data_IF_969296400460
#
_entry.id   IF_969296400460
#
_cell.length_a   1.000
_cell.length_b   1.000
_cell.length_c   1.000
_cell.angle_alpha   90.00
_cell.angle_beta   90.00
_cell.angle_gamma   90.00
#
_symmetry.space_group_name_H-M   'P 1'
#
loop_
_entity.id
_entity.type
_entity.pdbx_description
1 polymer ?
#
# COMPACT_ATOMS: atom_id res chain seq x y z
N UNK A 1 -19.39 2.25 -30.49
CA UNK A 1 -20.31 2.77 -28.76
C UNK A 1 -19.83 1.67 -28.00
N UNK A 2 -18.23 1.80 -27.39
CA UNK A 2 -17.92 0.96 -25.84
C UNK A 2 -18.93 2.18 -25.32
N UNK A 3 -20.28 1.30 -24.75
CA UNK A 3 -21.08 1.35 -22.96
C UNK A 3 -19.79 1.34 -22.20
N UNK A 4 -18.89 2.43 -21.83
CA UNK A 4 -18.09 2.11 -20.22
C UNK A 4 -19.07 2.34 -19.56
N UNK A 5 -19.92 0.52 -18.89
CA UNK A 5 -19.69 0.76 -17.51
C UNK A 5 -19.32 1.74 -16.80
N UNK A 6 -19.68 2.88 -16.47
CA UNK A 6 -18.58 3.83 -15.54
C UNK A 6 -18.97 3.63 -14.00
N UNK A 7 -17.79 2.19 -13.62
CA UNK A 7 -17.77 1.82 -12.16
C UNK A 7 -16.49 3.32 -11.68
N UNK A 8 -17.25 2.56 -10.22
CA UNK A 8 -16.19 4.27 -9.93
C UNK A 8 -15.21 3.77 -9.21
N UNK A 9 -14.07 5.18 -9.33
CA UNK A 9 -12.65 4.88 -9.33
C UNK A 9 -12.01 4.24 -7.84
N UNK A 10 -11.37 3.41 -8.48
CA UNK A 10 -10.81 2.36 -6.97
C UNK A 10 -8.80 3.18 -7.21
N UNK A 11 -8.15 3.62 -5.95
CA UNK A 11 -7.18 3.86 -5.40
C UNK A 11 -6.75 3.01 -4.43
N UNK A 12 -5.40 2.06 -5.01
CA UNK A 12 -4.61 1.09 -4.42
C UNK A 12 -3.25 1.88 -4.20
N UNK A 13 -3.02 2.33 -3.28
CA UNK A 13 -1.26 2.51 -2.26
C UNK A 13 -0.80 1.63 -1.91
N UNK A 14 0.25 1.21 -2.53
CA UNK A 14 1.32 0.49 -2.33
C UNK A 14 2.48 1.28 -1.96
N UNK A 15 3.13 1.51 -0.51
CA UNK A 15 4.13 2.02 0.12
C UNK A 15 5.66 1.33 0.15
N UNK A 16 6.30 1.35 -0.53
CA UNK A 16 7.71 0.57 -0.67
C UNK A 16 8.53 1.01 1.34
N UNK A 17 8.42 0.65 2.14
CA UNK A 17 8.76 0.88 3.18
C UNK A 17 10.07 0.99 3.91
N UNK A 18 11.00 2.18 3.48
CA UNK A 18 12.73 1.76 3.97
C UNK A 18 13.46 2.78 2.92
N UNK A 19 12.79 3.50 1.67
CA UNK A 19 13.84 4.03 0.44
C UNK A 19 14.15 3.14 -0.10
N UNK A 20 13.25 2.93 -1.50
CA UNK A 20 14.16 2.08 -2.43
C UNK A 20 14.90 2.24 -3.03
N UNK A 21 15.97 1.79 -3.55
CA UNK A 21 17.10 2.50 -4.43
C UNK A 21 16.27 2.29 -5.68
N UNK A 22 15.78 3.35 -6.60
CA UNK A 22 15.93 3.65 -7.52
C UNK A 22 16.39 3.37 -8.93
N UNK A 23 17.81 3.47 -8.51
CA UNK A 23 18.91 2.88 -9.31
C UNK A 23 18.95 1.60 -9.97
N UNK A 24 18.31 0.50 -8.68
CA UNK A 24 18.36 -0.60 -9.01
C UNK A 24 16.98 -0.97 -8.77
N UNK A 25 15.81 0.01 -9.14
CA UNK A 25 14.83 -0.82 -9.42
C UNK A 25 13.99 -0.26 -10.99
N UNK A 26 14.50 0.79 -11.64
CA UNK A 26 15.21 1.05 -13.02
C UNK A 26 16.66 1.31 -13.43
N UNK A 27 17.20 0.75 -14.06
CA UNK A 27 18.84 0.47 -14.03
C UNK A 27 19.11 1.19 -15.44
N UNK A 28 20.14 2.70 -15.08
CA UNK A 28 20.38 3.09 -16.59
C UNK A 28 21.41 2.82 -16.56
N UNK A 29 21.52 1.60 -16.96
CA UNK A 29 22.50 0.75 -17.59
C UNK A 29 23.20 1.13 -18.85
N UNK A 30 22.43 1.81 -19.54
CA UNK A 30 23.53 2.64 -20.72
C UNK A 30 24.77 3.93 -19.72
N UNK A 31 24.92 4.29 -19.08
CA UNK A 31 25.32 5.61 -18.48
C UNK A 31 26.40 5.08 -17.65
N UNK A 32 27.70 5.76 -17.95
CA UNK A 32 28.99 4.78 -17.59
C UNK A 32 29.15 5.32 -16.06
N UNK A 33 28.14 6.96 -15.57
CA UNK A 33 28.10 7.05 -14.25
C UNK A 33 27.59 6.14 -13.38
N UNK A 34 26.69 5.30 -13.57
CA UNK A 34 26.34 4.29 -12.62
C UNK A 34 27.15 3.43 -12.26
N UNK A 35 28.15 2.70 -13.34
CA UNK A 35 29.15 1.93 -12.81
C UNK A 35 30.16 2.49 -11.86
N UNK A 36 30.81 4.03 -12.34
CA UNK A 36 31.50 4.44 -11.37
C UNK A 36 31.44 4.75 -10.12
N UNK A 37 29.86 4.47 -9.77
CA UNK A 37 29.11 5.09 -8.33
C UNK A 37 28.63 3.90 -7.72
N UNK A 38 28.87 3.36 -8.81
CA UNK A 38 27.64 1.59 -7.95
C UNK A 38 29.31 0.46 -8.42
N UNK A 39 29.98 0.58 -7.95
CA UNK A 39 31.40 -0.34 -7.91
C UNK A 39 30.92 -1.37 -7.07
N UNK A 40 29.72 -1.99 -6.57
CA UNK A 40 29.63 -2.82 -5.61
C UNK A 40 28.38 -3.41 -5.83
N UNK A 41 27.71 -2.82 -6.09
CA UNK A 41 25.98 -2.68 -6.20
C UNK A 41 25.22 -2.87 -7.67
N UNK A 42 26.23 -2.53 -8.74
CA UNK A 42 25.49 -2.57 -9.96
C UNK A 42 25.02 -3.53 -10.44
N UNK A 43 24.10 -3.39 -10.96
CA UNK A 43 23.85 -4.48 -12.33
C UNK A 43 24.30 -4.69 -13.77
N UNK A 44 24.63 -5.76 -14.19
CA UNK A 44 25.47 -6.04 -15.23
C UNK A 44 24.09 -5.48 -16.53
N UNK A 45 25.11 -4.75 -17.40
CA UNK A 45 24.25 -4.11 -18.78
C UNK A 45 23.22 -5.85 -19.54
N UNK A 46 24.39 -6.53 -19.54
CA UNK A 46 23.92 -7.97 -19.87
C UNK A 46 22.24 -8.85 -18.88
N UNK A 47 21.91 -7.96 -17.74
CA UNK A 47 21.22 -9.10 -16.86
C UNK A 47 19.91 -7.76 -16.77
N UNK A 48 20.38 -6.81 -16.92
CA UNK A 48 19.11 -6.35 -17.10
C UNK A 48 18.06 -6.07 -17.95
N UNK A 49 16.86 -5.90 -17.69
CA UNK A 49 15.46 -5.92 -18.89
C UNK A 49 15.15 -4.67 -19.32
N UNK A 50 15.17 -4.40 -20.41
CA UNK A 50 15.56 -2.67 -21.10
C UNK A 50 13.83 -2.78 -21.11
N UNK A 51 14.16 -0.97 -20.88
CA UNK A 51 12.41 -0.38 -21.24
C UNK A 51 12.50 0.31 -22.48
N UNK A 52 13.90 0.82 -22.74
CA UNK A 52 14.39 1.65 -23.65
C UNK A 52 16.17 1.24 -23.90
N UNK A 53 17.04 1.93 -24.53
CA UNK A 53 17.97 2.44 -24.71
C UNK A 53 18.55 2.76 -23.60
N UNK A 54 18.28 3.26 -22.74
CA UNK A 54 18.62 3.83 -21.47
C UNK A 54 18.67 3.30 -20.27
N UNK A 55 17.02 2.90 -19.86
CA UNK A 55 16.67 2.54 -18.93
C UNK A 55 16.09 1.03 -18.89
N UNK A 56 16.41 0.16 -17.93
CA UNK A 56 15.89 -0.86 -17.55
C UNK A 56 15.89 -1.80 -16.53
N UNK A 57 14.55 -2.35 -16.36
CA UNK A 57 13.99 -3.14 -15.14
C UNK A 57 15.07 -4.11 -14.57
N UNK A 58 15.28 -3.98 -13.05
CA UNK A 58 16.07 -5.55 -12.43
C UNK A 58 15.47 -6.21 -12.84
N UNK A 59 16.56 -7.07 -13.01
CA UNK A 59 16.37 -8.74 -13.84
C UNK A 59 15.02 -9.48 -12.64
N UNK A 60 14.94 -9.42 -11.34
CA UNK A 60 14.14 -9.82 -10.49
C UNK A 60 12.35 -9.50 -10.78
N UNK A 61 12.35 -8.12 -11.88
CA UNK A 61 10.91 -7.17 -12.07
C UNK A 61 10.53 -7.72 -13.79
N UNK A 62 10.93 -8.85 -14.05
CA UNK A 62 10.18 -9.42 -15.41
C UNK A 62 8.74 -8.88 -15.43
N UNK A 63 7.60 -9.31 -14.11
CA UNK A 63 6.56 -8.99 -14.30
C UNK A 63 6.18 -7.70 -14.50
N UNK A 64 6.51 -6.66 -14.06
CA UNK A 64 6.48 -5.05 -14.38
C UNK A 64 6.88 -4.84 -15.84
N UNK A 65 7.76 -5.24 -16.57
CA UNK A 65 8.36 -5.70 -17.66
C UNK A 65 7.20 -5.82 -18.81
N UNK A 66 6.99 -7.31 -18.49
CA UNK A 66 5.26 -7.32 -19.02
C UNK A 66 4.10 -6.33 -19.21
N UNK A 67 3.89 -5.99 -18.21
CA UNK A 67 2.83 -5.01 -17.85
C UNK A 67 2.68 -3.13 -18.29
N UNK A 68 4.47 -3.12 -18.46
CA UNK A 68 5.27 -2.20 -18.95
C UNK A 68 4.88 -2.40 -20.75
N UNK A 69 5.02 -3.35 -20.75
CA UNK A 69 4.74 -3.85 -22.45
C UNK A 69 3.36 -3.56 -22.76
N UNK A 70 2.36 -3.87 -21.95
CA UNK A 70 0.84 -4.18 -22.29
C UNK A 70 0.55 -2.72 -21.95
N UNK A 71 1.44 -1.60 -21.69
CA UNK A 71 0.92 0.03 -21.18
C UNK A 71 0.11 0.08 -19.81
N UNK A 72 0.02 -1.11 -19.01
CA UNK A 72 -0.49 -0.80 -17.63
C UNK A 72 0.59 0.13 -16.15
N UNK A 73 1.64 -0.08 -17.47
CA UNK A 73 2.68 0.45 -16.25
C UNK A 73 3.47 2.49 -16.91
N UNK A 74 3.10 3.36 -15.91
CA UNK A 74 3.86 5.07 -15.81
C UNK A 74 4.44 5.20 -14.93
N UNK A 75 5.93 5.00 -15.15
CA UNK A 75 7.15 5.66 -14.11
C UNK A 75 7.54 6.92 -14.10
N UNK A 76 7.57 7.84 -13.26
CA UNK A 76 7.85 9.03 -12.94
C UNK A 76 8.97 9.38 -12.26
N UNK A 77 9.83 9.72 -12.73
CA UNK A 77 11.21 9.97 -12.01
C UNK A 77 11.38 11.80 -11.62
N UNK A 78 12.18 11.74 -10.86
CA UNK A 78 12.85 13.32 -10.35
C UNK A 78 11.53 13.82 -9.62
N UNK A 79 10.98 12.71 -8.39
CA UNK A 79 10.26 13.50 -7.54
C UNK A 79 10.61 12.92 -6.37
N UNK A 80 10.21 14.02 -5.63
CA UNK A 80 11.03 14.40 -4.26
C UNK A 80 10.04 15.75 -3.87
N UNK A 81 10.57 16.22 -2.53
CA UNK A 81 10.06 17.64 -2.28
C UNK A 81 11.41 18.22 -1.72
N UNK A 82 11.23 20.09 -1.31
CA UNK A 82 12.77 20.44 -1.23
C UNK A 82 13.41 19.97 0.47
N UNK A 83 14.57 20.32 0.25
CA UNK A 83 15.64 20.20 1.24
C UNK A 83 15.61 18.59 2.02
N UNK A 84 14.76 17.61 1.00
CA UNK A 84 14.56 16.46 1.42
C UNK A 84 15.12 15.49 2.46
N UNK A 85 14.43 15.71 4.02
CA UNK A 85 14.92 15.30 4.58
C UNK A 85 14.82 13.96 4.74
N UNK A 86 16.32 12.97 5.33
CA UNK A 86 16.65 11.62 5.54
C UNK A 86 16.18 10.87 6.27
N UNK A 87 14.94 11.62 7.39
CA UNK A 87 14.88 10.37 8.16
C UNK A 87 13.62 9.84 7.82
N UNK A 88 13.59 8.81 7.65
CA UNK A 88 12.05 7.96 7.86
C UNK A 88 11.09 8.67 8.37
N UNK A 89 11.29 8.62 9.68
CA UNK A 89 9.64 9.11 10.24
C UNK A 89 9.46 10.64 9.91
N UNK A 90 10.19 11.96 9.42
CA UNK A 90 9.77 12.70 8.89
C UNK A 90 9.53 13.12 7.62
N UNK A 91 10.45 11.52 6.33
CA UNK A 91 10.26 11.72 5.13
C UNK A 91 8.55 10.87 4.61
N UNK A 92 8.78 10.32 5.73
CA UNK A 92 7.00 9.36 5.58
C UNK A 92 6.36 10.43 5.79
N UNK A 93 6.16 10.98 6.74
CA UNK A 93 4.96 12.37 7.43
C UNK A 93 4.72 13.05 6.37
N UNK A 94 5.56 13.60 5.25
CA UNK A 94 5.77 14.35 4.56
C UNK A 94 4.76 13.83 3.45
N UNK A 95 5.13 12.92 3.18
CA UNK A 95 4.91 12.13 1.89
C UNK A 95 3.01 11.59 2.01
N UNK A 96 3.13 10.82 3.55
CA UNK A 96 1.36 11.04 4.26
C UNK A 96 0.49 12.22 4.09
N UNK A 97 1.21 13.20 4.53
CA UNK A 97 0.41 14.50 4.65
C UNK A 97 0.31 15.74 3.95
N UNK A 98 1.27 15.17 2.94
CA UNK A 98 1.94 16.07 1.72
C UNK A 98 2.21 18.25 2.76
N UNK A 99 2.43 17.57 3.63
CA UNK A 99 2.82 19.16 4.36
C UNK A 99 4.60 18.70 4.42
N UNK A 100 5.17 19.03 3.58
CA UNK A 100 6.68 19.07 3.69
C UNK A 100 7.49 20.28 5.04
N UNK A 101 7.02 21.39 5.33
CA UNK A 101 7.19 22.85 6.35
C UNK A 101 6.35 22.46 7.48
N UNK A 102 5.70 21.73 7.62
CA UNK A 102 4.47 21.29 9.35
C UNK A 102 4.18 20.19 9.27
N UNK A 103 4.14 20.08 10.69
CA UNK A 103 3.70 18.58 11.35
C UNK A 103 2.13 18.77 11.17
N UNK A 104 1.40 17.94 10.07
CA UNK A 104 0.43 17.65 9.60
C UNK A 104 -0.24 16.19 10.98
N UNK A 105 -1.66 16.49 11.44
CA UNK A 105 -1.98 14.94 11.93
C UNK A 105 -3.30 14.74 10.77
N UNK A 106 -3.24 15.45 9.84
CA UNK A 106 -4.00 15.05 8.44
C UNK A 106 -3.37 14.69 7.36
N UNK A 107 -3.84 13.25 6.74
CA UNK A 107 -3.22 12.18 5.94
C UNK A 107 -4.27 12.86 4.86
N UNK A 108 -3.74 12.97 3.34
CA UNK A 108 -4.03 13.53 2.24
C UNK A 108 -5.08 12.44 1.98
N UNK A 109 -4.79 10.97 1.88
CA UNK A 109 -6.27 9.81 1.79
C UNK A 109 -7.11 10.30 2.85
N UNK A 110 -6.56 10.78 3.71
CA UNK A 110 -8.16 10.74 4.42
C UNK A 110 -9.15 12.13 4.36
N UNK A 111 -8.39 13.13 3.70
CA UNK A 111 -9.11 13.53 3.01
C UNK A 111 -9.74 13.56 1.57
N UNK A 112 -8.98 12.65 1.39
CA UNK A 112 -9.87 12.00 -0.29
C UNK A 112 -11.03 11.24 0.51
N UNK A 113 -10.76 10.49 0.94
CA UNK A 113 -11.90 9.47 1.95
C UNK A 113 -13.23 10.06 2.58
N UNK A 114 -12.88 11.33 3.25
CA UNK A 114 -13.96 12.18 3.32
C UNK A 114 -14.68 12.82 2.45
N UNK A 115 -14.05 12.96 1.19
CA UNK A 115 -14.43 13.59 -0.10
C UNK A 115 -15.38 12.61 -0.75
N UNK A 116 -15.15 11.06 -0.72
CA UNK A 116 -15.98 10.34 -1.47
C UNK A 116 -16.76 9.53 -0.36
N UNK A 117 -16.72 10.03 0.95
CA UNK A 117 -17.98 9.44 1.45
C UNK A 117 -18.06 10.80 3.11
N UNK A 118 -18.74 12.03 2.35
CA UNK A 118 -18.47 13.00 3.57
C UNK A 118 -19.31 12.56 4.61
N UNK A 119 -20.36 11.83 4.65
CA UNK A 119 -21.14 11.38 5.93
C UNK A 119 -20.49 10.52 6.31
N UNK A 120 -19.65 10.04 6.00
CA UNK A 120 -19.11 8.58 7.23
C UNK A 120 -19.47 7.55 7.46
N UNK A 121 -20.79 7.07 6.32
CA UNK A 121 -21.68 5.56 6.44
C UNK A 121 -20.99 4.55 6.60
N UNK A 122 -20.43 4.51 5.36
CA UNK A 122 -19.28 3.41 5.18
C UNK A 122 -17.82 3.25 5.75
N UNK A 123 -17.90 2.25 6.95
CA UNK A 123 -16.58 2.34 7.33
C UNK A 123 -15.17 1.58 6.57
N UNK A 124 -15.70 0.73 5.19
CA UNK A 124 -15.15 0.62 4.66
C UNK A 124 -14.40 1.41 3.61
N UNK A 125 -14.70 2.85 3.12
CA UNK A 125 -14.82 3.51 2.13
C UNK A 125 -12.94 3.87 2.15
N UNK A 126 -12.50 3.94 2.91
CA UNK A 126 -11.03 3.39 3.33
C UNK A 126 -10.72 2.30 4.04
N UNK A 127 -9.77 1.16 3.44
CA UNK A 127 -9.33 -0.10 3.92
C UNK A 127 -7.32 -0.32 3.91
N UNK A 128 -6.91 0.13 4.90
CA UNK A 128 -5.58 -0.50 5.22
C UNK A 128 -5.46 -1.58 5.57
N UNK A 129 -4.57 -2.93 4.47
CA UNK A 129 -4.27 -3.91 4.73
C UNK A 129 -2.91 -3.94 5.46
N UNK A 130 -1.97 -3.82 6.91
CA UNK A 130 -1.31 -3.66 7.75
C UNK A 130 -1.89 -3.63 9.37
N UNK A 131 -0.85 -3.64 10.07
CA UNK A 131 -0.70 -3.06 11.08
C UNK A 131 -1.04 -1.40 11.80
N UNK A 132 -1.79 -1.03 11.96
CA UNK A 132 -2.15 -0.26 12.64
C UNK A 132 -2.83 0.89 11.41
N UNK A 133 -3.45 2.27 11.50
CA UNK A 133 -3.39 3.09 10.55
C UNK A 133 -2.41 4.29 9.85
N UNK A 134 -1.86 3.90 8.67
CA UNK A 134 -1.41 4.79 8.12
C UNK A 134 -1.85 6.27 8.51
N UNK A 135 -0.40 7.09 8.50
CA UNK A 135 -0.50 8.90 8.51
C UNK A 135 -1.56 9.15 7.42
N UNK A 136 -1.57 8.44 6.03
CA UNK A 136 -1.62 8.92 5.01
C UNK A 136 -3.43 8.95 4.74
N UNK A 137 -3.79 7.92 5.81
CA UNK A 137 -5.34 7.79 5.77
C UNK A 137 -5.99 8.29 6.83
N UNK A 138 -4.97 8.97 7.94
CA UNK A 138 -5.65 9.49 9.23
C UNK A 138 -6.54 11.13 9.08
N UNK A 139 -7.73 11.11 9.08
CA UNK A 139 -8.02 12.62 9.51
C UNK A 139 -9.52 12.09 11.11
N UNK A 140 -9.51 13.27 11.31
CA UNK A 140 -10.27 12.97 12.57
C UNK A 140 -12.00 13.28 11.48
N UNK A 141 -12.86 12.57 12.12
CA UNK A 141 -14.04 12.26 11.93
C UNK A 141 -13.92 11.41 10.54
N UNK A 142 -13.25 10.41 10.54
CA UNK A 142 -13.04 9.76 9.25
C UNK A 142 -12.92 8.34 9.04
N UNK A 143 -13.83 7.73 9.26
CA UNK A 143 -13.90 6.04 9.63
C UNK A 143 -12.63 5.16 8.65
N UNK A 144 -11.44 4.35 8.91
CA UNK A 144 -11.23 3.83 7.89
C UNK A 144 -10.64 2.15 8.60
N UNK A 145 -11.03 1.22 7.97
CA UNK A 145 -10.28 -0.06 8.72
C UNK A 145 -9.31 -0.71 8.14
N UNK A 146 -8.73 -0.99 9.66
CA UNK A 146 -7.14 -1.40 9.61
C UNK A 146 -7.28 -3.37 9.64
N UNK A 147 -6.62 -3.82 8.84
CA UNK A 147 -6.81 -5.33 8.75
C UNK A 147 -5.63 -5.99 9.05
N UNK A 148 -5.09 -6.67 9.30
CA UNK A 148 -3.98 -7.47 9.84
C UNK A 148 -4.08 -8.86 8.93
N UNK A 149 -5.04 -9.11 9.03
CA UNK A 149 -5.62 -10.63 8.57
C UNK A 149 -7.18 -10.74 8.11
N UNK A 150 -6.85 -10.89 6.82
CA UNK A 150 -8.64 -10.70 6.96
C UNK A 150 -9.51 -12.05 6.96
N UNK A 151 -8.29 -13.48 7.13
CA UNK A 151 -9.16 -14.53 6.78
C UNK A 151 -9.45 -14.79 8.35
N UNK A 152 -8.86 -13.77 9.10
CA UNK A 152 -8.41 -14.33 10.90
C UNK A 152 -10.12 -12.93 11.17
N UNK A 153 -9.68 -12.46 10.40
CA UNK A 153 -10.33 -11.13 10.96
C UNK A 153 -11.92 -11.22 11.55
N UNK A 154 -11.65 -10.62 13.08
CA UNK A 154 -13.51 -10.94 13.78
C UNK A 154 -13.44 -12.24 13.97
N UNK A 155 -12.48 -13.63 13.26
CA UNK A 155 -12.21 -14.18 13.94
C UNK A 155 -11.13 -14.93 15.10
N UNK A 156 -11.77 -15.24 16.15
CA UNK A 156 -11.16 -15.68 17.40
C UNK A 156 -11.55 -16.73 16.99
N UNK A 157 -10.39 -17.80 16.85
CA UNK A 157 -11.06 -19.62 16.37
C UNK A 157 -11.00 -19.96 18.33
N UNK A 158 -12.47 -20.03 18.66
CA UNK A 158 -12.87 -20.54 19.76
C UNK A 158 -14.14 -20.43 20.24
N UNK A 159 -15.21 -21.17 20.54
CA UNK A 159 -16.58 -21.07 20.97
C UNK A 159 -16.13 -20.17 22.22
N UNK A 160 -15.40 -20.40 23.13
CA UNK A 160 -15.47 -19.73 24.53
C UNK A 160 -14.72 -18.00 23.77
N UNK A 161 -13.86 -17.64 22.81
CA UNK A 161 -13.59 -16.68 22.41
C UNK A 161 -14.49 -15.79 21.61
N UNK A 162 -15.20 -16.83 20.69
CA UNK A 162 -16.51 -15.43 20.37
C UNK A 162 -17.66 -15.56 21.42
N UNK A 163 -17.70 -16.19 22.26
CA UNK A 163 -19.01 -15.93 23.63
C UNK A 163 -18.42 -14.65 24.03
N UNK A 164 -16.84 -14.66 24.49
CA UNK A 164 -16.05 -13.65 24.99
C UNK A 164 -16.11 -12.30 24.52
N UNK A 165 -15.78 -11.80 22.82
CA UNK A 165 -15.83 -11.47 21.97
C UNK A 165 -17.51 -10.67 22.07
N UNK A 166 -18.77 -11.02 21.60
CA UNK A 166 -19.91 -11.08 21.90
C UNK A 166 -20.13 -10.21 23.22
N UNK A 167 -19.89 -10.56 24.24
CA UNK A 167 -19.68 -10.27 25.46
C UNK A 167 -19.10 -8.85 26.12
N UNK A 168 -17.77 -9.30 25.22
CA UNK A 168 -16.82 -7.72 25.42
C UNK A 168 -17.65 -6.76 24.32
N UNK A 169 -17.40 -7.08 23.08
CA UNK A 169 -17.69 -6.28 22.14
C UNK A 169 -19.87 -5.32 23.22
N UNK A 170 -20.70 -6.51 23.46
CA UNK A 170 -21.27 -5.68 24.08
C UNK A 170 -21.40 -4.86 25.22
N UNK A 171 -20.44 -5.29 26.53
CA UNK A 171 -20.04 -4.10 27.29
C UNK A 171 -19.33 -3.18 26.30
N UNK A 172 -18.27 -2.88 25.87
CA UNK A 172 -18.34 -1.85 24.81
C UNK A 172 -19.00 -1.13 23.95
N UNK A 173 -20.13 -1.63 23.26
CA UNK A 173 -21.43 -0.91 23.19
C UNK A 173 -21.88 -0.20 24.23
N UNK A 174 -22.47 -1.03 25.11
CA UNK A 174 -23.05 -0.74 26.72
C UNK A 174 -22.39 0.39 26.78
N UNK A 175 -20.86 0.25 27.32
CA UNK A 175 -20.21 1.39 27.78
C UNK A 175 -20.20 2.67 27.07
N UNK A 176 -19.88 2.39 25.57
CA UNK A 176 -19.84 3.61 24.75
C UNK A 176 -21.24 4.01 24.21
N UNK A 177 -22.34 3.17 23.64
CA UNK A 177 -23.65 3.70 23.52
C UNK A 177 -24.14 4.95 24.20
N UNK A 178 -23.68 5.01 25.66
CA UNK A 178 -24.75 5.39 26.76
C UNK A 178 -23.44 6.38 26.83
N UNK A 179 -22.92 6.44 26.25
CA UNK A 179 -21.61 7.79 26.24
C UNK A 179 -21.37 8.49 25.10
N UNK A 180 -22.18 8.24 23.95
CA UNK A 180 -22.95 9.81 23.33
C UNK A 180 -23.80 10.40 23.62
N UNK A 181 -22.92 11.62 23.75
CA UNK A 181 -23.61 12.78 24.62
C UNK A 181 -23.51 13.44 25.35
N UNK A 182 -22.19 12.71 26.23
CA UNK A 182 -21.57 12.73 27.37
C UNK A 182 -20.36 13.48 27.41
N UNK A 183 -19.99 13.89 25.93
CA UNK A 183 -18.85 15.00 25.71
C UNK A 183 -17.91 14.92 24.41
N UNK A 184 -17.46 15.84 23.67
CA UNK A 184 -16.69 15.62 22.53
C UNK A 184 -16.06 14.42 22.11
N UNK A 185 -15.44 13.90 23.58
CA UNK A 185 -14.14 13.25 23.42
C UNK A 185 -14.63 11.61 23.50
N UNK A 186 -16.04 11.39 24.26
CA UNK A 186 -16.33 10.42 24.39
C UNK A 186 -17.31 9.58 23.38
N UNK A 187 -18.02 11.01 22.80
CA UNK A 187 -18.18 10.79 21.31
C UNK A 187 -18.06 9.72 20.46
N UNK A 188 -16.94 10.57 20.21
CA UNK A 188 -15.49 10.23 18.97
C UNK A 188 -15.20 8.97 19.27
N UNK A 189 -14.85 8.30 20.74
CA UNK A 189 -14.21 7.23 20.61
C UNK A 189 -15.77 6.42 20.73
N UNK A 190 -16.90 6.80 20.63
CA UNK A 190 -18.18 6.31 20.89
C UNK A 190 -18.31 5.70 19.26
N UNK A 191 -18.28 6.62 18.40
CA UNK A 191 -18.58 6.79 16.68
C UNK A 191 -17.39 5.91 16.39
N UNK A 192 -16.36 5.89 16.66
CA UNK A 192 -14.66 5.05 16.05
C UNK A 192 -14.93 3.76 16.26
N UNK A 193 -15.34 3.62 17.59
CA UNK A 193 -15.77 2.08 18.02
C UNK A 193 -16.75 1.37 17.34
N UNK A 194 -17.96 1.88 17.37
CA UNK A 194 -18.93 1.28 16.42
C UNK A 194 -18.53 1.28 14.79
N UNK A 195 -17.52 2.00 14.23
CA UNK A 195 -17.39 2.15 12.84
C UNK A 195 -16.79 0.57 12.18
N UNK A 196 -15.79 0.74 13.84
CA UNK A 196 -14.55 -0.32 13.69
C UNK A 196 -15.50 -1.93 14.26
N UNK A 197 -16.58 -1.93 14.69
CA UNK A 197 -17.77 -3.13 14.26
C UNK A 197 -18.08 -3.40 13.45
N UNK A 198 -18.77 -2.11 13.13
CA UNK A 198 -19.53 -2.14 11.60
C UNK A 198 -18.70 -2.84 10.43
N UNK A 199 -17.74 -2.39 10.69
CA UNK A 199 -16.37 -2.81 9.12
C UNK A 199 -16.21 -4.14 9.55
N UNK A 200 -16.05 -4.32 10.81
CA UNK A 200 -15.44 -6.31 10.85
C UNK A 200 -16.36 -6.65 10.08
N UNK A 201 -18.17 -6.36 10.37
CA UNK A 201 -18.82 -7.52 10.17
C UNK A 201 -19.26 -7.42 8.42
N UNK A 202 -18.98 -6.55 8.18
CA UNK A 202 -19.10 -5.86 6.42
C UNK A 202 -18.02 -7.24 5.72
N UNK A 203 -16.81 -6.52 6.25
CA UNK A 203 -15.26 -6.96 5.59
C UNK A 203 -15.64 -8.48 5.52
N UNK A 204 -16.19 -9.14 6.56
CA UNK A 204 -15.76 -10.21 6.97
C UNK A 204 -15.93 -11.45 5.81
N UNK A 205 -17.11 -10.93 4.98
CA UNK A 205 -18.18 -11.40 3.55
C UNK A 205 -16.85 -11.74 2.77
N UNK A 206 -15.72 -10.72 2.26
CA UNK A 206 -15.08 -10.69 1.21
C UNK A 206 -14.63 -11.82 0.83
N UNK A 207 -14.01 -12.83 1.74
CA UNK A 207 -13.03 -13.62 1.59
C UNK A 207 -14.48 -14.80 1.25
N UNK A 208 -15.26 -15.22 1.59
CA UNK A 208 -16.53 -15.65 1.34
C UNK A 208 -16.95 -15.98 -0.14
N UNK A 209 -17.30 -14.73 -0.39
CA UNK A 209 -17.92 -14.91 -1.98
C UNK A 209 -16.62 -14.56 -2.95
N UNK A 210 -14.96 -14.92 -2.57
CA UNK A 210 -14.04 -14.43 -3.62
C UNK A 210 -13.69 -16.27 -3.78
N UNK A 211 -13.60 -16.24 -5.49
CA UNK A 211 -13.14 -17.51 -5.86
C UNK A 211 -12.33 -17.06 -6.85
N UNK A 212 -10.67 -17.26 -7.17
CA UNK A 212 -9.98 -17.18 -8.02
C UNK A 212 -8.78 -18.36 -8.85
N UNK A 213 -8.65 -18.59 -10.16
CA UNK A 213 -7.64 -19.21 -10.71
C UNK A 213 -6.44 -18.63 -10.33
N UNK A 214 -5.97 -17.23 -9.83
CA UNK A 214 -4.96 -16.60 -9.89
C UNK A 214 -4.24 -17.04 -8.57
N UNK A 215 -3.05 -17.66 -8.77
CA UNK A 215 -2.45 -18.29 -7.19
C UNK A 215 -1.45 -16.76 -6.45
N UNK A 216 -1.53 -16.49 -5.81
CA UNK A 216 -0.55 -15.33 -5.39
C UNK A 216 0.54 -16.08 -4.46
N UNK A 217 1.69 -15.32 -4.94
CA UNK A 217 3.02 -15.86 -4.22
C UNK A 217 2.59 -15.94 -2.21
N UNK A 218 3.54 -17.03 -1.52
CA UNK A 218 3.40 -16.91 -0.27
C UNK A 218 4.27 -16.08 0.69
N UNK A 219 3.83 -14.66 0.34
CA UNK A 219 5.00 -13.42 1.01
C UNK A 219 3.35 -11.94 1.57
N UNK A 220 3.98 -11.30 2.20
CA UNK A 220 2.87 -11.01 3.05
C UNK A 220 2.77 -9.98 2.05
N UNK A 221 2.74 -9.11 0.70
CA UNK A 221 2.84 -7.98 -0.27
C UNK A 221 1.65 -9.12 -1.38
N UNK A 222 1.96 -10.09 -0.99
CA UNK A 222 1.17 -10.71 -1.92
C UNK A 222 -0.20 -10.99 -1.34
N UNK A 223 -0.27 -11.07 -0.32
CA UNK A 223 -1.11 -11.89 0.65
C UNK A 223 -2.28 -10.73 0.58
N UNK A 224 -1.78 -9.02 1.02
CA UNK A 224 -1.88 -7.77 0.60
C UNK A 224 -2.98 -7.90 -0.22
N UNK A 225 -2.22 -7.60 -1.53
CA UNK A 225 -2.58 -7.11 -2.90
C UNK A 225 -4.27 -8.69 -2.96
N UNK A 226 -3.85 -9.73 -2.62
CA UNK A 226 -4.66 -10.54 -2.56
C UNK A 226 -6.45 -10.21 -1.53
N UNK A 227 -5.48 -9.75 -0.70
CA UNK A 227 -6.96 -9.31 0.06
C UNK A 227 -7.70 -7.63 -0.28
N UNK A 228 -6.72 -6.78 -1.18
CA UNK A 228 -7.32 -5.93 -1.78
C UNK A 228 -8.50 -6.46 -3.07
N UNK A 229 -8.03 -7.42 -3.84
CA UNK A 229 -8.55 -7.78 -4.99
C UNK A 229 -9.96 -8.69 -4.24
N UNK A 230 -10.15 -9.33 -2.98
CA UNK A 230 -11.13 -10.18 -2.24
C UNK A 230 -12.02 -8.92 -2.21
N UNK A 231 -11.81 -7.88 -1.42
CA UNK A 231 -12.68 -7.03 -1.22
C UNK A 231 -13.22 -5.63 -1.92
N UNK A 232 -12.22 -5.55 -2.71
CA UNK A 232 -13.07 -5.12 -4.01
C UNK A 232 -13.73 -5.81 -4.91
N UNK A 233 -13.71 -6.93 -5.38
CA UNK A 233 -14.49 -7.82 -5.89
C UNK A 233 -16.21 -7.93 -4.61
N UNK A 234 -15.75 -7.82 -3.99
CA UNK A 234 -16.93 -8.24 -3.10
C UNK A 234 -18.05 -6.86 -2.87
N UNK A 235 -17.98 -5.88 -3.23
CA UNK A 235 -18.50 -5.21 -3.38
C UNK A 235 -18.58 -3.69 -2.69
N UNK A 236 -18.03 -4.17 -1.30
CA UNK A 236 -18.48 -3.33 -0.30
C UNK A 236 -18.06 -1.70 -0.12
N UNK A 237 -18.62 -1.70 -1.17
CA UNK A 237 -18.02 0.16 -1.68
C UNK A 237 -16.94 0.58 -0.95
N UNK A 238 -15.59 -0.26 -1.08
CA UNK A 238 -14.41 0.37 -0.90
C UNK A 238 -14.14 1.12 -2.04
N UNK A 239 -13.55 2.40 -1.76
CA UNK A 239 -12.90 3.59 -3.00
C UNK A 239 -11.18 3.82 -3.11
N UNK A 240 -10.59 3.28 -1.75
CA UNK A 240 -9.38 4.04 -1.43
C UNK A 240 -9.04 2.68 0.08
N UNK A 241 -7.69 1.78 -0.92
CA UNK A 241 -6.69 1.01 -0.39
C UNK A 241 -5.31 1.62 -0.06
N UNK A 242 -5.02 0.77 0.53
CA UNK A 242 -3.99 0.82 1.51
C UNK A 242 -2.93 -0.55 1.85
N UNK A 243 -1.71 -0.83 1.42
CA UNK A 243 -0.61 -1.64 2.23
C UNK A 243 1.11 -1.07 2.00
N UNK A 244 1.33 -1.92 2.27
CA UNK A 244 3.00 -1.68 2.10
C UNK A 244 3.71 -3.16 1.99
N UNK A 245 5.04 -2.73 1.29
CA UNK A 245 6.44 -3.65 1.68
C UNK A 245 7.05 -3.47 2.36
N UNK A 246 7.99 -3.60 3.59
CA UNK A 246 8.96 -3.08 3.71
C UNK A 246 10.09 -4.20 3.49
N UNK A 247 11.23 -3.78 4.31
CA UNK A 247 12.62 -4.04 3.59
C UNK A 247 13.41 -3.19 2.96
N UNK A 248 13.35 -2.11 2.03
CA UNK A 248 13.87 -1.30 1.72
C UNK A 248 14.94 -0.83 2.37
N UNK A 249 15.21 -0.85 3.36
CA UNK A 249 16.57 0.28 4.50
C UNK A 249 17.60 -0.66 4.52
N UNK A 250 18.11 -0.63 3.22
CA UNK A 250 19.26 -1.62 3.21
C UNK A 250 20.82 -0.57 3.06
N UNK A 251 20.86 -0.45 4.18
CA UNK A 251 22.45 0.31 4.26
C UNK A 251 23.52 -1.12 4.59
N UNK A 252 23.39 -1.78 4.21
CA UNK A 252 24.16 -3.35 4.04
C UNK A 252 23.28 -4.71 3.41
N UNK A 253 23.86 -5.69 2.98
CA UNK A 253 23.17 -6.52 2.36
C UNK A 253 22.56 -6.48 1.35
N UNK A 254 22.24 -5.58 0.51
CA UNK A 254 21.66 -5.20 -0.86
C UNK A 254 21.38 -6.12 -1.28
N UNK A 255 22.53 -6.82 -2.39
CA UNK A 255 22.21 -7.51 -3.08
C UNK A 255 21.72 -8.91 -3.22
N UNK A 256 21.80 -9.21 -1.48
CA UNK A 256 21.07 -10.27 -1.20
C UNK A 256 19.41 -10.40 -0.81
N UNK A 257 19.28 -8.89 -0.55
CA UNK A 257 17.70 -8.48 0.34
C UNK A 257 17.00 -8.36 -0.52
N UNK A 258 17.93 -7.15 -1.64
CA UNK A 258 16.88 -6.29 -2.67
C UNK A 258 16.39 -7.31 -3.63
N UNK A 259 16.50 -8.14 -4.64
CA UNK A 259 16.00 -8.82 -5.53
C UNK A 259 14.60 -9.72 -5.13
N UNK A 260 14.88 -10.40 -3.55
CA UNK A 260 13.85 -10.80 -3.45
C UNK A 260 12.30 -10.08 -3.20
N UNK A 261 12.93 -8.87 -2.63
CA UNK A 261 11.11 -7.57 -2.37
C UNK A 261 11.03 -7.51 -3.69
N UNK A 262 11.80 -7.10 -4.60
CA UNK A 262 11.35 -6.72 -6.16
C UNK A 262 10.25 -7.89 -6.80
N UNK A 263 11.27 -9.26 -6.80
CA UNK A 263 10.31 -10.33 -6.88
C UNK A 263 8.97 -10.33 -6.56
N UNK A 264 8.98 -10.29 -5.14
CA UNK A 264 7.91 -10.64 -4.51
C UNK A 264 6.84 -8.96 -4.88
N UNK A 265 6.88 -7.82 -5.08
CA UNK A 265 6.15 -6.66 -5.76
C UNK A 265 5.99 -7.07 -6.61
N UNK A 266 7.00 -7.55 -8.02
CA UNK A 266 6.72 -6.85 -9.37
C UNK A 266 5.49 -8.59 -9.71
N UNK A 267 5.63 -9.78 -8.73
CA UNK A 267 4.62 -11.02 -8.93
C UNK A 267 3.39 -10.43 -8.23
N UNK A 268 3.19 -10.03 -7.06
CA UNK A 268 2.04 -9.81 -6.13
C UNK A 268 1.21 -8.69 -6.95
N UNK A 269 1.88 -7.89 -7.64
CA UNK A 269 0.91 -6.72 -9.17
C UNK A 269 0.43 -7.55 -10.00
N UNK A 270 1.66 -8.26 -10.45
CA UNK A 270 0.84 -8.65 -11.95
C UNK A 270 -0.24 -9.90 -11.64
N UNK A 271 -0.21 -10.62 -10.13
CA UNK A 271 -1.24 -11.16 -9.81
C UNK A 271 -2.43 -10.58 -9.28
N UNK A 272 -2.24 -9.48 -8.99
CA UNK A 272 -3.31 -8.55 -8.53
C UNK A 272 -4.00 -8.03 -9.86
N UNK A 273 -3.41 -7.84 -10.95
CA UNK A 273 -4.23 -6.98 -11.66
C UNK A 273 -4.60 -8.00 -12.53
N UNK A 274 -4.03 -9.29 -12.85
CA UNK A 274 -4.35 -10.52 -13.66
C UNK A 274 -5.89 -11.20 -12.58
N UNK A 275 -6.01 -11.25 -11.72
CA UNK A 275 -7.25 -11.82 -10.69
C UNK A 275 -8.02 -10.49 -10.81
N UNK A 276 -8.06 -9.13 -10.94
CA UNK A 276 -9.03 -8.70 -11.79
C UNK A 276 -9.72 -8.60 -12.44
N UNK A 277 -8.87 -8.85 -13.77
CA UNK A 277 -9.41 -9.10 -15.23
C UNK A 277 -10.35 -10.34 -15.37
N UNK A 278 -9.52 -11.41 -14.52
CA UNK A 278 -10.58 -12.73 -14.43
C UNK A 278 -11.95 -11.96 -14.12
N UNK A 279 -12.07 -11.06 -12.60
CA UNK A 279 -13.19 -10.66 -11.96
C UNK A 279 -13.87 -9.72 -13.09
N UNK A 280 -13.32 -9.26 -14.49
CA UNK A 280 -14.26 -8.13 -14.92
C UNK A 280 -13.92 -7.10 -13.89
N UNK A 281 -12.88 -6.76 -12.80
CA UNK A 281 -12.82 -5.91 -11.93
C UNK A 281 -11.93 -4.38 -12.24
N UNK A 282 -11.29 -4.61 -13.13
CA UNK A 282 -9.75 -4.02 -13.36
C UNK A 282 -9.87 -2.56 -13.80
N UNK A 283 -10.87 -2.26 -14.97
CA UNK A 283 -11.05 -1.16 -15.83
C UNK A 283 -11.17 0.17 -14.66
N UNK A 284 -11.66 0.40 -13.56
CA UNK A 284 -11.95 1.44 -12.27
C UNK A 284 -10.49 1.28 -11.42
N UNK A 285 -9.64 0.58 -11.53
CA UNK A 285 -8.85 0.62 -10.43
C UNK A 285 -7.26 1.30 -10.78
N UNK A 286 -7.19 1.97 -10.15
CA UNK A 286 -5.32 2.67 -10.57
C UNK A 286 -4.43 2.26 -8.91
N UNK A 287 -3.22 1.68 -9.17
CA UNK A 287 -2.22 1.63 -8.13
C UNK A 287 -1.18 2.94 -7.93
N UNK A 288 -1.10 3.10 -6.77
CA UNK A 288 -0.01 3.86 -6.96
C UNK A 288 1.28 3.30 -5.61
N UNK A 289 2.33 3.19 -6.48
CA UNK A 289 3.33 2.58 -5.52
C UNK A 289 4.87 3.57 -5.77
N UNK A 290 5.22 3.85 -4.18
CA UNK A 290 6.43 4.87 -3.95
C UNK A 290 6.51 4.37 -2.98
N UNK A 291 8.10 5.18 -2.20
CA UNK A 291 8.80 5.40 -1.32
C UNK A 291 8.92 6.33 -0.91
N UNK A 292 9.70 6.47 0.21
CA UNK A 292 9.76 8.14 1.09
C UNK A 292 10.53 8.99 0.93
N UNK A 293 11.88 8.21 0.20
CA UNK A 293 12.93 8.84 -0.61
C UNK A 293 13.99 7.70 -1.08
N UNK A 294 14.87 8.19 -2.05
CA UNK A 294 15.90 7.33 -3.13
C UNK A 294 16.78 7.52 -2.16
N UNK A 295 18.06 6.10 -2.58
CA UNK A 295 19.26 6.05 -2.17
C UNK A 295 19.97 6.66 -2.82
N UNK A 296 21.57 7.34 -2.15
CA UNK A 296 22.31 7.71 -2.75
C UNK A 296 23.32 7.36 -3.99
N UNK A 297 23.56 7.80 -4.91
CA UNK A 297 23.72 7.55 -6.38
C UNK A 297 24.88 6.76 -5.83
N UNK A 298 25.94 7.28 -4.68
CA UNK A 298 26.94 6.20 -4.49
C UNK A 298 26.58 4.96 -3.48
N UNK A 299 27.17 4.06 -3.89
CA UNK A 299 27.08 2.73 -2.72
C UNK A 299 28.14 3.15 -1.80
N UNK A 300 27.76 2.01 -0.56
CA UNK A 300 28.53 2.16 0.47
C UNK A 300 29.48 1.11 0.92
N UNK A 301 29.53 0.21 -0.15
CA UNK A 301 30.27 -0.99 -0.15
C UNK A 301 28.96 -2.07 -0.22
N UNK A 302 28.39 -2.20 0.61
CA UNK A 302 26.99 -3.59 0.84
C UNK A 302 25.51 -3.02 0.85
N UNK A 303 25.20 -1.72 0.75
CA UNK A 303 24.24 -1.55 0.22
C UNK A 303 24.21 0.21 0.29
N UNK A 304 23.01 0.81 0.75
CA UNK A 304 23.53 2.37 0.13
C UNK A 304 22.74 3.34 1.65
N UNK A 305 23.30 4.45 1.54
CA UNK A 305 22.66 5.17 2.47
C UNK A 305 21.62 6.25 2.13
N UNK A 306 20.86 7.08 2.82
CA UNK A 306 19.70 7.73 2.31
C UNK A 306 19.87 8.73 1.17
N UNK A 307 19.48 8.47 0.29
CA UNK A 307 19.23 9.96 -0.55
C UNK A 307 18.51 10.81 -0.84
N UNK A 308 18.11 11.71 -1.40
CA UNK A 308 17.41 12.24 -1.81
C UNK A 308 16.54 12.03 -3.58
N UNK A 309 15.12 12.66 -3.55
CA UNK A 309 14.08 12.37 -4.75
C UNK A 309 14.12 10.67 -5.42
N UNK A 310 13.68 10.52 -6.52
CA UNK A 310 14.32 9.26 -7.27
C UNK A 310 14.18 9.49 -8.28
N UNK A 311 15.58 9.21 -9.27
CA UNK A 311 15.24 9.11 -10.75
C UNK A 311 17.11 10.67 -10.92
#
# INVERSE_FOLDING_TARGET
>A
MTTFTQKDPVFVVVQLSGGNDFMNTLVPYSNPAYYDNRKFLNISEEDVLPLDGTLGWHPEMAPFKELYDRGMVSVVQGIGYPDSNRSHFRGMDIWHTCAPDEVSTVGWLGNVIEQLDPSGENPLTGVNFGVGLPRAMSKAGVPVTSVSNLDEYGLMSGISAQQQRVQALQIFKDMYGQAVGSGPVMDYLSRTGMDVLSGADLIKVAPQQYESTVEYGDNPIAKSLRDVARVHTANLGTRVFYTQQGGYDTHANQLPAQPGLFRDMSRAVNDFFADLEEHDADENVVMLIFSEFGRRINDNGSGTDHGSGGG
#
